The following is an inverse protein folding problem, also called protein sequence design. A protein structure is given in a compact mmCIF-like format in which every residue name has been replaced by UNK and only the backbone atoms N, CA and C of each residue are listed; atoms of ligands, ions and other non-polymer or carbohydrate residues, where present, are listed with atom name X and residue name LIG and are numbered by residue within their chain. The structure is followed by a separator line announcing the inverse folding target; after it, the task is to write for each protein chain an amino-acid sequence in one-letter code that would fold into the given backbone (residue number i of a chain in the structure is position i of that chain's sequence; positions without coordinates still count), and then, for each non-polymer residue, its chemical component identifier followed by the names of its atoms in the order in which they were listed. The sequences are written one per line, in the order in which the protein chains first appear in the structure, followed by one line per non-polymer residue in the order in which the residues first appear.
data_IF_652688016628
#
_entry.id   IF_652688016628
#
_cell.length_a   1.000
_cell.length_b   1.000
_cell.length_c   1.000
_cell.angle_alpha   90.00
_cell.angle_beta   90.00
_cell.angle_gamma   90.00
#
_symmetry.space_group_name_H-M   'P 1'
#
loop_
_entity.id
_entity.type
_entity.pdbx_description
1 polymer ?
#
# COMPACT_ATOMS: atom_id res chain seq x y z
N UNK A 1 -33.41 -66.36 1.14
CA UNK A 1 -32.68 -65.49 1.49
C UNK A 1 -31.81 -64.33 0.91
N UNK A 2 -32.23 -63.46 0.79
CA UNK A 2 -31.95 -62.32 -0.24
C UNK A 2 -30.67 -61.79 0.03
N UNK A 3 -29.78 -61.63 -1.14
CA UNK A 3 -28.31 -61.12 -1.21
C UNK A 3 -28.14 -59.41 -0.50
N UNK A 4 -27.10 -59.26 -0.09
CA UNK A 4 -27.10 -57.67 0.23
C UNK A 4 -26.28 -57.19 -0.87
N UNK A 5 -26.90 -55.86 -1.29
CA UNK A 5 -26.74 -54.91 -2.25
C UNK A 5 -25.87 -54.03 -1.56
N UNK A 6 -24.53 -54.12 -2.89
CA UNK A 6 -23.46 -53.44 -2.19
C UNK A 6 -23.42 -52.01 -1.95
N UNK A 7 -22.91 -51.19 -0.87
CA UNK A 7 -23.00 -50.04 -0.93
C UNK A 7 -21.78 -49.17 -1.74
N UNK A 8 -22.63 -48.64 -2.65
CA UNK A 8 -21.41 -47.43 -3.70
C UNK A 8 -20.83 -46.64 -2.95
N UNK A 9 -19.69 -46.88 -2.64
CA UNK A 9 -18.69 -45.56 -1.72
C UNK A 9 -19.10 -44.28 -2.61
N UNK A 10 -19.83 -42.85 -1.61
CA UNK A 10 -19.20 -41.92 -1.96
C UNK A 10 -17.90 -41.49 -2.26
N UNK A 11 -17.55 -41.16 -3.43
CA UNK A 11 -15.48 -40.91 -3.88
C UNK A 11 -15.77 -39.24 -2.93
N UNK A 12 -14.82 -39.36 -2.35
CA UNK A 12 -14.62 -37.90 -1.87
C UNK A 12 -14.28 -37.04 -2.51
N UNK A 13 -15.15 -35.55 -2.13
CA UNK A 13 -14.65 -34.49 -2.68
C UNK A 13 -13.52 -33.89 -2.67
N UNK A 14 -12.26 -33.84 -2.98
CA UNK A 14 -11.40 -33.24 -2.61
C UNK A 14 -11.65 -31.88 -3.11
N UNK A 15 -11.65 -31.17 -1.56
CA UNK A 15 -11.53 -29.84 -1.60
C UNK A 15 -10.09 -29.05 -1.83
N UNK A 16 -10.35 -28.41 -2.75
CA UNK A 16 -8.77 -27.51 -2.60
C UNK A 16 -8.93 -26.33 -2.24
N UNK A 17 -7.63 -26.03 -0.94
CA UNK A 17 -7.95 -24.22 -0.45
C UNK A 17 -7.00 -23.48 -1.62
N UNK A 18 -7.39 -22.67 -2.16
CA UNK A 18 -7.04 -21.50 -2.80
C UNK A 18 -6.37 -20.58 -1.72
N UNK A 19 -5.37 -20.19 -1.73
CA UNK A 19 -5.03 -19.27 -0.65
C UNK A 19 -5.98 -18.11 -1.36
N UNK A 20 -5.90 -16.97 -0.39
CA UNK A 20 -6.54 -15.97 -0.74
C UNK A 20 -5.83 -14.72 -0.57
N UNK A 21 -5.83 -14.07 -2.09
CA UNK A 21 -4.88 -13.16 -2.89
C UNK A 21 -3.85 -12.48 -1.66
N UNK A 22 -4.49 -12.15 -0.43
CA UNK A 22 -3.78 -11.69 0.63
C UNK A 22 -2.60 -12.30 1.05
N UNK A 23 -2.56 -13.72 1.12
CA UNK A 23 -2.16 -15.15 1.61
C UNK A 23 -0.85 -15.12 0.41
N UNK A 24 0.35 -14.51 0.44
CA UNK A 24 1.27 -14.13 0.11
C UNK A 24 2.48 -14.59 1.07
N UNK A 25 2.10 -15.90 2.26
CA UNK A 25 3.12 -16.50 2.82
C UNK A 25 4.30 -17.39 1.89
N UNK A 26 4.22 -17.97 1.20
CA UNK A 26 5.05 -18.37 0.12
C UNK A 26 6.54 -18.11 0.05
N UNK A 27 6.10 -16.25 -0.16
CA UNK A 27 7.24 -15.36 -0.50
C UNK A 27 8.28 -14.95 0.74
N UNK A 28 9.08 -15.95 0.81
CA UNK A 28 10.39 -15.27 2.06
C UNK A 28 10.92 -13.96 1.82
N UNK A 29 11.17 -13.39 1.35
CA UNK A 29 12.25 -11.86 1.13
C UNK A 29 13.28 -12.82 0.37
N UNK A 30 14.36 -11.72 1.20
CA UNK A 30 14.29 -10.36 1.49
C UNK A 30 13.28 -9.58 1.15
N UNK A 31 13.07 -8.70 1.99
CA UNK A 31 12.21 -7.34 1.21
C UNK A 31 12.55 -6.14 1.68
N UNK A 32 12.69 -5.00 0.78
CA UNK A 32 12.72 -3.80 1.35
C UNK A 32 11.22 -2.81 1.23
N UNK A 33 10.70 -2.94 2.44
CA UNK A 33 9.25 -2.36 2.33
C UNK A 33 9.38 -0.85 2.54
N UNK A 34 8.91 0.00 1.66
CA UNK A 34 8.91 1.31 1.65
C UNK A 34 7.82 2.08 1.89
N UNK A 35 7.45 3.18 2.81
CA UNK A 35 6.28 3.75 2.74
C UNK A 35 6.05 4.79 1.90
N UNK A 36 4.63 5.89 1.85
CA UNK A 36 3.90 6.60 1.12
C UNK A 36 4.89 7.61 0.26
N UNK A 37 4.67 7.08 -1.00
CA UNK A 37 5.96 7.92 -1.95
C UNK A 37 5.04 8.99 -2.43
N UNK A 38 3.59 9.03 -2.41
CA UNK A 38 2.84 10.48 -3.49
C UNK A 38 3.78 11.22 -4.36
N UNK A 39 3.78 10.11 -5.36
CA UNK A 39 4.48 11.16 -6.53
C UNK A 39 5.54 11.78 -6.16
N UNK A 40 6.38 11.57 -5.71
CA UNK A 40 7.96 11.81 -4.86
C UNK A 40 9.18 10.78 -5.34
N UNK A 41 9.36 10.55 -6.76
CA UNK A 41 9.91 10.10 -8.03
C UNK A 41 11.37 10.25 -7.75
N UNK A 42 11.97 11.44 -7.38
CA UNK A 42 12.96 11.54 -7.20
C UNK A 42 13.55 10.94 -6.09
N UNK A 43 13.13 11.08 -4.97
CA UNK A 43 13.82 10.18 -3.77
C UNK A 43 12.84 8.74 -3.84
N UNK A 44 12.06 8.35 -4.46
CA UNK A 44 11.95 6.78 -4.90
C UNK A 44 13.37 6.66 -5.28
N UNK A 45 13.75 6.77 -6.61
CA UNK A 45 14.88 6.67 -7.60
C UNK A 45 15.79 6.76 -6.78
N UNK A 46 16.67 7.60 -6.00
CA UNK A 46 17.44 7.83 -4.92
C UNK A 46 16.89 7.03 -3.29
N UNK A 47 16.35 6.54 -3.55
CA UNK A 47 16.17 5.88 -2.12
C UNK A 47 16.47 4.21 -2.36
N UNK A 48 15.95 3.91 -3.85
CA UNK A 48 16.21 2.38 -4.55
C UNK A 48 17.90 2.34 -4.98
N UNK A 49 18.78 3.41 -5.43
CA UNK A 49 20.10 3.22 -5.82
C UNK A 49 20.86 2.80 -4.69
N UNK A 50 20.24 3.75 -2.99
CA UNK A 50 20.84 3.65 -2.12
C UNK A 50 20.36 1.88 -1.13
N UNK A 51 19.68 1.54 -1.36
CA UNK A 51 19.18 0.49 -1.07
C UNK A 51 20.05 -0.51 -1.97
N UNK A 52 20.50 -0.62 -2.97
CA UNK A 52 21.63 -1.44 -3.70
C UNK A 52 20.53 -2.09 -5.08
N UNK A 53 19.54 -1.11 -5.34
CA UNK A 53 18.47 -1.57 -6.71
C UNK A 53 19.63 -0.72 -7.97
N UNK A 54 19.05 -1.54 -8.85
CA UNK A 54 19.89 -0.92 -10.34
C UNK A 54 18.70 -0.42 -11.18
N UNK A 55 18.41 0.34 -11.63
CA UNK A 55 17.55 0.97 -12.88
C UNK A 55 17.20 0.89 -13.79
N UNK A 56 16.43 0.15 -13.73
CA UNK A 56 15.80 0.49 -15.13
C UNK A 56 15.34 1.43 -15.92
N UNK A 57 15.73 2.03 -17.16
CA UNK A 57 15.23 3.42 -17.93
C UNK A 57 15.03 3.01 -19.37
N UNK A 58 14.22 3.49 -20.06
CA UNK A 58 13.72 3.72 -21.09
C UNK A 58 14.49 4.14 -21.52
N UNK A 59 13.62 4.93 -23.49
CA UNK A 59 14.94 5.04 -24.16
C UNK A 59 14.71 6.71 -24.01
N UNK A 60 14.00 6.92 -23.41
CA UNK A 60 13.63 8.40 -22.79
C UNK A 60 14.03 8.89 -21.49
N UNK A 61 14.81 7.87 -20.80
CA UNK A 61 15.43 8.20 -19.96
C UNK A 61 14.91 8.43 -18.47
N UNK A 62 13.24 7.82 -18.84
CA UNK A 62 12.53 7.63 -17.88
C UNK A 62 12.68 5.71 -17.10
N UNK A 63 12.22 6.44 -15.30
CA UNK A 63 12.72 4.94 -14.37
C UNK A 63 11.14 3.87 -15.32
N UNK A 64 11.73 3.04 -15.17
CA UNK A 64 10.24 2.04 -15.49
C UNK A 64 10.75 0.82 -14.46
N UNK A 65 11.80 0.54 -14.03
CA UNK A 65 12.11 -0.69 -13.39
C UNK A 65 13.23 -0.72 -12.68
N UNK A 66 13.26 -1.81 -11.65
CA UNK A 66 14.67 -1.36 -11.11
C UNK A 66 14.86 -3.29 -10.63
N UNK A 67 15.96 -3.61 -10.06
CA UNK A 67 16.37 -4.75 -9.95
C UNK A 67 17.25 -4.90 -8.90
N UNK A 68 17.59 -5.79 -7.50
CA UNK A 68 18.44 -6.10 -6.33
C UNK A 68 19.29 -7.10 -7.18
N UNK A 69 20.43 -6.64 -7.12
CA UNK A 69 21.61 -7.91 -7.51
C UNK A 69 21.33 -9.16 -6.78
N UNK A 70 21.16 -8.90 -5.38
CA UNK A 70 20.93 -9.86 -4.50
C UNK A 70 19.44 -10.43 -4.14
N UNK A 71 19.07 -10.38 -5.37
CA UNK A 71 17.31 -10.36 -5.17
C UNK A 71 16.38 -10.54 -4.39
N UNK A 72 16.66 -9.31 -3.35
CA UNK A 72 15.48 -8.09 -2.74
C UNK A 72 14.57 -7.94 -3.50
N UNK A 73 13.32 -7.94 -3.09
CA UNK A 73 12.72 -6.88 -3.31
C UNK A 73 11.68 -6.14 -3.22
N UNK A 74 11.03 -5.12 -3.63
CA UNK A 74 10.67 -3.87 -2.52
C UNK A 74 9.14 -4.37 -2.33
N UNK A 75 8.36 -4.22 -1.41
CA UNK A 75 7.22 -4.23 -1.13
C UNK A 75 6.40 -2.83 -0.84
N UNK A 76 5.96 -2.03 -2.02
CA UNK A 76 5.09 -0.59 -1.35
C UNK A 76 3.65 -1.15 -0.54
N UNK A 77 3.83 0.17 0.68
CA UNK A 77 2.37 -0.09 1.78
C UNK A 77 1.76 0.82 0.89
N UNK A 78 1.37 1.02 -0.56
CA UNK A 78 0.14 2.23 -0.87
C UNK A 78 0.71 3.59 -0.95
N UNK A 79 -0.44 4.46 -1.33
CA UNK A 79 -0.15 5.58 -1.87
C UNK A 79 1.14 6.26 -2.28
N UNK A 80 1.23 5.54 -3.62
CA UNK A 80 2.01 5.80 -4.49
C UNK A 80 2.17 7.60 -5.33
N UNK A 81 0.79 7.70 -5.67
CA UNK A 81 0.25 8.78 -6.10
C UNK A 81 -0.52 10.19 -5.04
N UNK A 82 -0.99 11.00 -6.11
CA UNK A 82 -0.92 12.49 -5.35
C UNK A 82 0.07 13.35 -4.22
N UNK A 83 -0.04 14.36 -4.63
CA UNK A 83 0.72 15.47 -3.13
C UNK A 83 1.75 15.72 -4.33
N UNK A 84 2.82 14.83 -4.02
CA UNK A 84 4.06 14.93 -4.80
C UNK A 84 4.29 15.27 -6.34
N UNK A 85 5.40 15.40 -6.94
CA UNK A 85 5.54 16.21 -8.60
C UNK A 85 4.99 15.46 -9.40
N UNK A 86 5.58 13.66 -9.12
CA UNK A 86 5.35 13.38 -10.26
C UNK A 86 4.59 12.12 -10.07
N UNK A 87 3.20 11.70 -10.30
CA UNK A 87 2.87 10.48 -9.61
C UNK A 87 2.97 9.33 -11.40
N UNK A 88 3.04 9.79 -12.65
CA UNK A 88 2.85 9.10 -13.41
C UNK A 88 4.60 8.31 -13.32
N UNK A 89 5.46 9.22 -12.85
CA UNK A 89 6.77 8.56 -12.79
C UNK A 89 6.77 7.09 -11.75
N UNK A 90 5.71 7.57 -10.48
CA UNK A 90 6.16 6.75 -9.85
C UNK A 90 5.25 5.38 -9.79
N UNK A 91 4.24 5.68 -10.64
CA UNK A 91 3.37 4.71 -10.94
C UNK A 91 3.83 3.55 -12.72
N UNK A 92 4.72 4.36 -13.58
CA UNK A 92 5.31 3.59 -14.22
C UNK A 92 6.77 2.84 -13.93
N UNK A 93 7.43 2.98 -12.42
CA UNK A 93 8.58 2.69 -11.72
C UNK A 93 7.78 1.32 -11.42
N UNK A 94 7.21 1.85 -10.30
CA UNK A 94 6.45 0.49 -9.71
C UNK A 94 5.63 -0.48 -10.48
N UNK A 95 4.79 -0.16 -11.27
CA UNK A 95 3.90 -1.12 -12.23
C UNK A 95 5.15 -2.33 -12.76
N UNK A 96 6.06 -1.55 -13.57
CA UNK A 96 7.16 -2.37 -13.97
C UNK A 96 8.50 -3.27 -13.39
N UNK A 97 8.60 -2.58 -12.14
CA UNK A 97 8.95 -3.72 -10.66
C UNK A 97 8.08 -4.69 -10.49
N UNK A 98 6.92 -4.66 -10.22
CA UNK A 98 5.92 -5.19 -10.05
C UNK A 98 5.40 -6.74 -11.16
N UNK A 99 5.22 -6.10 -12.58
CA UNK A 99 5.53 -6.85 -13.92
C UNK A 99 6.67 -7.70 -13.86
N UNK A 100 8.05 -7.11 -13.93
CA UNK A 100 8.86 -8.24 -13.54
C UNK A 100 9.28 -9.11 -12.43
N UNK A 101 8.54 -8.96 -11.51
CA UNK A 101 8.41 -9.88 -10.20
C UNK A 101 9.36 -8.69 -8.86
N UNK A 102 9.92 -8.01 -9.11
CA UNK A 102 10.76 -7.23 -8.53
C UNK A 102 10.32 -6.42 -7.40
N UNK A 103 8.72 -6.04 -7.11
CA UNK A 103 7.93 -5.48 -5.95
C UNK A 103 6.70 -6.20 -5.79
N UNK A 104 6.48 -5.90 -4.84
CA UNK A 104 4.86 -6.20 -4.81
C UNK A 104 4.50 -4.96 -3.93
N UNK A 105 3.49 -4.40 -4.08
CA UNK A 105 2.31 -3.56 -3.29
C UNK A 105 0.39 -4.01 -3.03
N UNK A 106 0.16 -2.91 -1.92
CA UNK A 106 -0.70 -2.61 -1.20
C UNK A 106 -1.34 -1.60 -1.60
N UNK A 107 -3.03 -1.55 -1.81
CA UNK A 107 -3.82 -0.27 -2.06
C UNK A 107 -3.92 0.53 -0.53
N UNK A 108 -3.80 1.61 -0.86
CA UNK A 108 -3.58 2.62 -0.67
C UNK A 108 -4.69 3.15 -0.25
N UNK A 109 -5.51 4.64 -0.02
CA UNK A 109 -6.62 5.12 -0.01
C UNK A 109 -6.53 5.85 -1.53
N UNK A 110 -5.26 6.41 -1.76
CA UNK A 110 -5.24 7.10 -2.87
C UNK A 110 -5.43 6.43 -4.31
N UNK A 111 -5.24 5.11 -4.12
CA UNK A 111 -4.87 4.41 -5.32
C UNK A 111 -6.52 3.96 -5.51
N UNK A 112 -7.19 3.51 -4.29
CA UNK A 112 -8.84 3.60 -4.66
C UNK A 112 -9.23 4.29 -4.67
N UNK A 113 -8.95 5.65 -4.47
CA UNK A 113 -9.60 6.69 -5.16
C UNK A 113 -9.39 6.81 -6.55
N UNK A 114 -8.14 6.99 -6.72
CA UNK A 114 -8.39 6.81 -8.72
C UNK A 114 -9.05 5.81 -9.51
N UNK A 115 -8.98 4.14 -8.86
CA UNK A 115 -9.89 3.57 -9.21
C UNK A 115 -11.52 4.18 -9.64
N UNK A 116 -11.57 4.16 -8.75
CA UNK A 116 -13.47 4.71 -8.60
C UNK A 116 -13.43 5.71 -9.75
N UNK A 117 -12.54 6.91 -9.91
CA UNK A 117 -12.82 7.99 -10.76
C UNK A 117 -12.81 7.88 -12.05
N UNK A 118 -11.47 6.74 -12.19
CA UNK A 118 -11.42 6.26 -13.29
C UNK A 118 -12.45 5.88 -13.92
N UNK A 119 -13.33 4.90 -13.10
CA UNK A 119 -14.31 3.78 -13.85
C UNK A 119 -15.67 4.39 -13.79
N UNK A 120 -15.56 5.69 -14.04
CA UNK A 120 -16.89 6.65 -13.61
C UNK A 120 -17.79 6.21 -12.68
N UNK A 121 -17.62 5.61 -11.88
CA UNK A 121 -18.02 6.00 -10.29
C UNK A 121 -18.59 6.82 -9.58
N UNK A 122 -19.09 7.66 -9.92
CA UNK A 122 -19.15 8.95 -9.25
C UNK A 122 -20.20 8.83 -8.11
N UNK A 123 -19.96 7.94 -7.25
CA UNK A 123 -20.10 7.14 -5.96
C UNK A 123 -19.33 8.20 -5.07
N UNK A 124 -20.05 8.68 -3.61
CA UNK A 124 -19.71 9.19 -2.58
C UNK A 124 -19.69 8.06 -1.75
N UNK A 125 -18.28 9.25 -0.59
CA UNK A 125 -17.68 8.29 0.35
C UNK A 125 -18.84 8.11 1.32
N UNK A 126 -18.68 6.65 2.19
CA UNK A 126 -19.47 6.10 3.27
C UNK A 126 -20.77 5.35 2.78
N UNK A 127 -21.13 4.14 3.62
CA UNK A 127 -22.81 3.77 3.47
C UNK A 127 -23.35 5.04 4.30
N UNK A 128 -23.70 6.16 3.43
CA UNK A 128 -25.10 6.71 4.47
C UNK A 128 -25.37 7.94 3.33
N UNK A 129 -24.51 8.37 2.35
CA UNK A 129 -24.90 9.59 1.39
C UNK A 129 -25.68 9.49 -0.13
N UNK A 130 -26.73 10.24 -0.53
CA UNK A 130 -27.00 9.82 -1.94
C UNK A 130 -26.30 10.72 -2.78
N UNK A 131 -25.89 9.88 -3.97
CA UNK A 131 -25.15 10.78 -4.99
C UNK A 131 -25.51 12.24 -5.48
N UNK A 132 -24.32 12.94 -5.64
CA UNK A 132 -23.82 13.83 -6.97
C UNK A 132 -22.32 13.73 -7.51
N UNK A 133 -22.30 13.98 -8.29
CA UNK A 133 -21.14 14.04 -9.03
C UNK A 133 -19.55 14.13 -8.20
N UNK A 134 -18.85 13.01 -7.85
CA UNK A 134 -17.59 12.96 -6.96
C UNK A 134 -16.71 14.18 -7.11
N UNK A 135 -16.74 14.98 -6.44
CA UNK A 135 -15.78 16.00 -6.42
C UNK A 135 -14.25 15.54 -6.25
N UNK A 136 -13.66 15.67 -7.30
CA UNK A 136 -12.52 15.35 -7.40
C UNK A 136 -12.11 15.81 -6.43
N UNK A 137 -10.92 15.57 -5.62
CA UNK A 137 -11.00 16.08 -4.78
C UNK A 137 -9.73 16.38 -5.43
N UNK A 138 -8.85 17.93 -4.64
CA UNK A 138 -7.68 18.10 -5.08
C UNK A 138 -6.38 17.81 -5.10
N UNK A 139 -6.33 16.90 -4.34
CA UNK A 139 -5.21 16.08 -4.20
C UNK A 139 -5.41 14.73 -5.51
N UNK A 140 -6.36 14.37 -6.19
CA UNK A 140 -6.66 13.79 -7.23
C UNK A 140 -6.39 13.69 -8.70
N UNK A 141 -6.55 15.69 -8.80
CA UNK A 141 -6.46 16.67 -9.36
C UNK A 141 -4.95 16.12 -10.40
N UNK A 142 -3.76 16.73 -9.93
CA UNK A 142 -2.33 16.01 -10.23
C UNK A 142 -2.07 14.99 -11.09
N UNK A 143 -2.40 13.59 -10.49
CA UNK A 143 -2.54 12.62 -10.96
C UNK A 143 -3.48 12.19 -12.34
N UNK A 144 -4.52 12.93 -12.02
CA UNK A 144 -5.44 12.98 -13.28
C UNK A 144 -4.89 13.70 -14.74
N UNK A 145 -4.21 14.80 -14.26
CA UNK A 145 -3.70 15.60 -15.27
C UNK A 145 -2.50 14.71 -15.99
N UNK A 146 -1.80 14.17 -14.87
CA UNK A 146 -0.52 13.74 -15.82
C UNK A 146 -0.68 12.87 -16.59
N UNK A 147 -1.53 11.47 -16.28
CA UNK A 147 -2.24 10.70 -16.48
C UNK A 147 -3.27 11.11 -17.87
N UNK A 148 -3.64 11.48 -18.11
CA UNK A 148 -4.34 12.46 -19.31
C UNK A 148 -3.28 13.05 -20.52
N UNK A 149 -1.84 13.22 -20.31
CA UNK A 149 -0.92 13.05 -21.13
C UNK A 149 -0.09 12.12 -21.39
N UNK A 150 -0.30 10.58 -20.98
CA UNK A 150 0.01 9.12 -21.31
C UNK A 150 -0.71 8.58 -22.26
N UNK A 151 -0.08 7.70 -22.90
CA UNK A 151 -0.68 7.03 -23.93
C UNK A 151 -1.56 6.42 -23.17
N UNK A 152 -2.76 6.27 -24.07
CA UNK A 152 -3.99 5.10 -23.45
C UNK A 152 -3.57 3.74 -22.64
N UNK A 153 -2.61 3.05 -23.33
CA UNK A 153 -2.29 1.71 -23.04
C UNK A 153 -1.44 1.91 -21.68
N UNK A 154 -0.79 3.24 -21.05
CA UNK A 154 -0.04 3.33 -20.01
C UNK A 154 -1.60 3.87 -18.89
N UNK A 155 -2.84 4.46 -19.19
CA UNK A 155 -3.36 4.75 -18.65
C UNK A 155 -4.45 3.16 -18.24
N UNK A 156 -4.63 2.34 -18.98
CA UNK A 156 -5.29 1.22 -18.87
C UNK A 156 -4.58 0.64 -18.21
N UNK A 157 -2.98 0.41 -18.33
CA UNK A 157 -2.18 -0.37 -17.33
C UNK A 157 -2.25 -0.13 -15.70
N UNK A 158 -2.57 1.28 -15.52
CA UNK A 158 -2.37 2.16 -14.33
C UNK A 158 -3.95 1.53 -13.36
N UNK A 159 -4.86 1.50 -13.99
CA UNK A 159 -5.91 1.55 -13.91
C UNK A 159 -6.25 -0.10 -13.19
N UNK A 160 -5.53 -1.19 -14.41
CA UNK A 160 -5.61 -2.62 -14.26
C UNK A 160 -4.38 -3.04 -13.10
N UNK A 161 -3.21 -2.29 -12.89
CA UNK A 161 -2.44 -2.30 -11.88
C UNK A 161 -3.14 -2.29 -10.56
N UNK A 162 -3.67 -0.86 -10.61
CA UNK A 162 -4.77 -0.24 -8.64
C UNK A 162 -5.68 -0.59 -8.76
N UNK A 163 -6.51 -1.82 -10.30
CA UNK A 163 -7.79 -1.86 -9.66
C UNK A 163 -7.55 -3.33 -8.95
N UNK A 164 -6.26 -4.23 -9.27
CA UNK A 164 -6.09 -5.55 -8.91
C UNK A 164 -5.25 -5.36 -7.63
N UNK A 165 -4.89 -4.55 -6.96
CA UNK A 165 -3.98 -4.46 -5.28
C UNK A 165 -4.93 -4.44 -4.24
N UNK A 166 -4.15 -5.58 -3.89
CA UNK A 166 -4.59 -5.89 -2.41
C UNK A 166 -5.30 -5.41 -1.78
N UNK A 167 -5.82 -5.91 0.17
CA UNK A 167 -5.61 -4.50 1.30
C UNK A 167 -4.55 -4.81 1.49
N UNK A 168 -3.87 -5.83 1.93
CA UNK A 168 -3.00 -6.03 2.50
C UNK A 168 -1.65 -7.44 1.96
N UNK A 169 -0.72 -7.94 2.32
CA UNK A 169 0.31 -9.00 2.18
C UNK A 169 0.50 -9.53 3.31
N UNK A 170 0.19 -11.16 3.54
CA UNK A 170 0.96 -11.90 4.57
C UNK A 170 1.96 -12.51 4.16
N UNK A 171 2.85 -12.19 4.19
CA UNK A 171 4.64 -12.88 3.89
C UNK A 171 5.38 -13.39 4.83
N UNK A 172 6.31 -14.65 3.96
CA UNK A 172 7.05 -15.35 4.94
C UNK A 172 6.58 -15.94 5.90
N UNK A 173 5.76 -16.85 6.23
CA UNK A 173 4.75 -17.73 6.79
C UNK A 173 4.10 -17.08 7.77
N UNK A 174 3.76 -16.01 7.81
CA UNK A 174 3.05 -14.69 8.56
C UNK A 174 3.59 -14.43 9.74
N UNK A 175 5.35 -14.19 8.93
CA UNK A 175 6.06 -13.12 9.95
C UNK A 175 6.07 -11.64 9.91
N UNK A 176 5.61 -11.23 8.62
CA UNK A 176 5.90 -10.25 7.77
C UNK A 176 4.21 -9.50 7.35
N UNK A 177 3.52 -8.92 8.25
CA UNK A 177 2.20 -8.17 7.18
C UNK A 177 2.34 -6.48 6.54
N UNK A 178 2.20 -6.33 5.55
CA UNK A 178 2.30 -4.86 5.13
C UNK A 178 0.71 -4.76 4.57
N UNK A 179 0.46 -3.45 5.18
CA UNK A 179 -1.03 -2.92 5.26
C UNK A 179 -1.03 -1.20 4.85
N UNK A 180 -1.80 -0.60 4.17
CA UNK A 180 -1.35 1.12 3.90
C UNK A 180 -1.77 1.53 5.71
N UNK A 181 -2.89 1.67 6.08
CA UNK A 181 -3.47 2.11 7.42
C UNK A 181 -2.92 1.50 8.33
N UNK A 182 -2.05 -0.21 8.73
CA UNK A 182 -2.10 -1.04 8.88
C UNK A 182 -3.04 -2.32 9.51
N UNK A 183 -2.79 -3.24 10.27
CA UNK A 183 -3.64 -3.66 10.21
C UNK A 183 -3.74 -4.84 11.72
N UNK A 184 -4.65 -5.18 12.36
CA UNK A 184 -4.71 -5.55 13.52
C UNK A 184 -4.62 -7.54 13.57
N UNK A 185 -4.01 -8.21 14.45
CA UNK A 185 -3.37 -9.36 14.62
C UNK A 185 -4.70 -10.31 13.95
N UNK A 186 -6.05 -9.90 14.33
CA UNK A 186 -7.02 -10.52 14.45
C UNK A 186 -7.61 -10.83 12.78
N UNK A 187 -7.49 -9.62 11.66
CA UNK A 187 -7.29 -9.62 10.63
C UNK A 187 -6.49 -9.95 9.43
N UNK A 188 -5.34 -10.51 10.13
CA UNK A 188 -4.48 -11.41 9.39
C UNK A 188 -4.71 -12.32 8.24
N UNK A 189 -4.94 -12.22 6.54
CA UNK A 189 -5.06 -12.97 6.04
C UNK A 189 -6.77 -13.22 5.47
N UNK A 190 -7.28 -12.42 6.59
CA UNK A 190 -8.86 -11.92 6.20
C UNK A 190 -9.61 -11.39 4.86
N UNK A 191 -10.13 -12.05 3.91
CA UNK A 191 -10.54 -10.76 3.15
C UNK A 191 -12.13 -10.42 3.05
N UNK A 192 -11.88 -9.91 3.96
CA UNK A 192 -13.83 -9.12 4.03
C UNK A 192 -13.89 -7.58 4.11
N UNK A 193 -15.09 -7.04 3.66
CA UNK A 193 -15.06 -5.87 2.84
C UNK A 193 -14.36 -4.78 4.45
N UNK A 194 -14.74 -5.10 6.02
CA UNK A 194 -14.49 -4.38 7.06
C UNK A 194 -12.78 -4.60 7.23
N UNK A 195 -12.39 -5.56 6.84
CA UNK A 195 -10.55 -5.46 6.47
C UNK A 195 -10.23 -4.83 5.72
N UNK A 196 -10.88 -4.69 4.53
CA UNK A 196 -10.17 -3.93 3.43
C UNK A 196 -10.69 -2.46 3.92
N UNK A 197 -11.36 -2.06 4.65
CA UNK A 197 -11.63 -0.43 5.34
C UNK A 197 -10.65 -0.19 6.02
N UNK A 198 -10.37 -1.19 7.06
CA UNK A 198 -8.95 -1.14 7.91
C UNK A 198 -7.76 -0.75 7.24
N UNK A 199 -7.67 -1.87 6.57
CA UNK A 199 -6.59 -1.69 5.87
C UNK A 199 -6.01 -0.07 5.04
N UNK A 200 -7.50 -0.02 4.28
CA UNK A 200 -7.05 1.55 3.63
C UNK A 200 -7.54 2.55 4.42
N UNK A 201 -8.01 2.75 5.79
CA UNK A 201 -8.75 4.19 6.36
C UNK A 201 -8.16 3.79 8.43
N UNK A 202 -8.03 3.03 8.70
CA UNK A 202 -7.49 2.70 9.97
C UNK A 202 -8.81 2.55 11.02
N UNK A 203 -8.84 1.85 11.84
CA UNK A 203 -9.39 1.71 12.85
C UNK A 203 -10.00 3.58 13.04
N UNK A 204 -11.56 3.78 12.65
CA UNK A 204 -12.11 5.44 13.06
C UNK A 204 -12.67 5.00 13.87
N UNK A 205 -12.89 6.07 14.78
CA UNK A 205 -14.28 6.40 15.98
C UNK A 205 -15.86 6.68 15.68
N UNK A 206 -15.53 7.57 14.46
CA UNK A 206 -16.72 8.07 13.48
C UNK A 206 -16.46 9.67 14.08
N UNK A 207 -16.42 10.10 14.73
CA UNK A 207 -15.52 11.71 15.11
C UNK A 207 -14.38 11.95 14.14
N UNK A 208 -14.65 13.32 13.82
CA UNK A 208 -13.45 14.07 12.88
C UNK A 208 -12.90 15.03 14.34
N UNK A 209 -11.77 15.57 13.65
CA UNK A 209 -10.94 16.60 14.11
C UNK A 209 -11.27 17.64 14.14
N UNK A 210 -10.79 18.65 14.56
CA UNK A 210 -10.56 20.21 14.53
C UNK A 210 -10.41 20.78 12.63
N UNK A 211 -9.15 19.69 12.36
CA UNK A 211 -9.19 19.88 10.81
C UNK A 211 -9.73 18.96 9.83
N UNK A 212 -10.95 18.34 10.17
CA UNK A 212 -12.20 17.80 10.08
C UNK A 212 -11.37 15.87 9.60
N UNK A 213 -10.63 15.92 9.67
CA UNK A 213 -9.86 14.36 9.79
C UNK A 213 -10.12 13.59 10.35
N UNK A 214 -10.76 12.11 10.14
CA UNK A 214 -11.46 11.25 11.45
C UNK A 214 -10.70 10.85 11.86
N UNK A 215 -10.50 10.92 13.82
CA UNK A 215 -10.16 10.30 14.96
C UNK A 215 -10.35 9.02 14.85
N UNK A 216 -9.07 8.50 14.88
CA UNK A 216 -8.75 7.46 15.05
C UNK A 216 -8.11 6.71 16.25
N UNK A 217 -8.24 5.29 16.21
CA UNK A 217 -7.77 4.26 17.56
C UNK A 217 -6.73 4.34 17.10
N UNK A 218 -5.52 4.28 18.32
CA UNK A 218 -4.47 4.22 18.19
C UNK A 218 -3.73 2.45 17.87
N UNK A 219 -4.41 2.14 17.11
CA UNK A 219 -4.31 -0.23 17.41
C UNK A 219 -3.03 -0.69 17.42
N UNK A 220 -2.29 0.14 16.90
CA UNK A 220 -0.83 0.00 17.32
C UNK A 220 0.07 -0.59 18.83
N UNK A 221 -0.72 0.47 19.50
CA UNK A 221 -0.44 0.34 21.17
C UNK A 221 -1.09 -1.12 21.52
N UNK A 222 -2.02 -1.52 21.28
CA UNK A 222 -2.67 -2.64 21.58
C UNK A 222 -2.41 -3.75 21.09
N UNK A 223 -1.48 -4.11 19.88
CA UNK A 223 -0.86 -4.99 19.01
C UNK A 223 0.04 -6.06 19.50
N UNK A 224 -0.15 -7.15 19.89
CA UNK A 224 0.58 -7.94 20.55
C UNK A 224 1.11 -9.05 19.26
N UNK A 225 0.44 -9.26 18.19
CA UNK A 225 0.61 -10.44 17.37
C UNK A 225 2.51 -10.77 16.91
N UNK A 226 2.41 -11.91 16.59
CA UNK A 226 3.66 -12.07 16.26
C UNK A 226 4.44 -11.51 15.06
N UNK A 227 3.72 -11.64 13.75
CA UNK A 227 4.27 -10.35 12.56
C UNK A 227 4.38 -9.11 13.08
N UNK A 228 5.65 -9.04 12.01
CA UNK A 228 6.13 -7.13 11.64
C UNK A 228 5.04 -6.65 11.07
N UNK A 229 4.19 -5.88 11.33
CA UNK A 229 3.61 -4.85 10.73
C UNK A 229 4.07 -3.65 10.76
N UNK A 230 4.35 -3.37 8.97
CA UNK A 230 4.87 -2.18 8.35
C UNK A 230 3.64 -1.76 7.31
N UNK A 231 3.78 -0.53 7.68
CA UNK A 231 2.20 0.26 7.37
C UNK A 231 2.72 2.07 7.31
N UNK A 232 1.77 2.45 6.70
CA UNK A 232 2.04 4.11 6.45
C UNK A 232 0.38 4.66 6.40
N UNK A 233 -0.18 5.64 5.78
CA UNK A 233 -1.42 6.01 5.64
C UNK A 233 -0.97 7.71 6.57
N UNK A 234 -0.88 7.67 7.89
CA UNK A 234 -0.75 8.74 8.65
C UNK A 234 0.39 9.48 8.98
N UNK A 235 1.27 10.45 8.34
CA UNK A 235 2.29 11.28 8.44
C UNK A 235 2.59 11.66 9.46
N UNK A 236 4.09 10.89 10.34
CA UNK A 236 4.34 11.03 11.52
C UNK A 236 5.59 11.47 11.62
N UNK A 237 5.93 12.58 12.40
CA UNK A 237 7.65 13.00 12.52
C UNK A 237 8.09 11.89 13.75
N UNK A 238 7.82 11.31 13.95
CA UNK A 238 8.37 10.13 15.05
C UNK A 238 8.45 8.87 14.16
N UNK A 239 9.61 8.23 13.45
CA UNK A 239 9.74 7.05 13.12
C UNK A 239 10.20 5.95 13.87
N UNK A 240 9.17 5.41 14.82
CA UNK A 240 10.02 4.77 16.03
C UNK A 240 9.01 2.86 15.70
N UNK A 241 9.45 2.30 16.87
CA UNK A 241 8.76 0.62 16.71
C UNK A 241 7.54 1.02 17.52
N UNK A 242 6.46 0.27 17.46
CA UNK A 242 5.30 0.59 18.64
C UNK A 242 5.29 -1.20 18.74
N UNK A 243 5.62 -1.83 19.61
CA UNK A 243 5.20 -3.38 19.81
C UNK A 243 6.19 -3.62 18.77
N UNK A 244 5.72 -4.75 17.68
CA UNK A 244 5.87 -5.25 16.51
C UNK A 244 5.52 -4.43 15.16
N UNK A 245 5.17 -3.31 15.41
CA UNK A 245 4.93 -2.63 14.56
C UNK A 245 5.24 -1.10 14.03
N UNK A 246 5.56 -0.88 12.99
CA UNK A 246 6.19 0.90 12.47
C UNK A 246 5.75 1.06 11.24
N UNK A 247 4.81 2.54 11.48
CA UNK A 247 4.59 3.62 10.33
C UNK A 247 5.86 3.75 9.78
N UNK A 248 5.89 4.08 7.95
CA UNK A 248 7.26 4.20 7.32
C UNK A 248 6.35 5.59 7.24
N UNK A 249 5.48 6.03 6.64
CA UNK A 249 5.09 7.34 6.21
C UNK A 249 5.52 8.24 7.54
N UNK A 250 6.79 8.83 6.94
CA UNK A 250 7.23 10.15 7.48
C UNK A 250 7.49 11.28 6.45
N UNK A 251 6.04 11.22 5.79
CA UNK A 251 5.52 12.32 4.95
C UNK A 251 6.74 13.19 3.78
N UNK A 252 7.08 12.15 3.18
CA UNK A 252 8.19 13.14 1.89
C UNK A 252 7.71 14.13 1.22
N UNK A 253 6.05 13.86 0.91
CA UNK A 253 5.37 14.90 0.51
C UNK A 253 5.51 16.01 1.20
N UNK A 254 5.21 16.23 2.21
CA UNK A 254 5.12 17.28 3.06
C UNK A 254 6.54 17.99 3.35
N UNK A 255 7.81 17.48 2.85
CA UNK A 255 9.06 17.97 3.32
C UNK A 255 9.71 17.18 4.20
N UNK A 256 8.88 16.27 4.64
CA UNK A 256 9.91 15.21 5.50
C UNK A 256 10.59 14.40 4.95
N UNK A 257 10.57 12.67 4.95
CA UNK A 257 11.52 11.81 4.24
C UNK A 257 10.71 11.04 3.41
N UNK A 258 11.35 9.67 2.51
CA UNK A 258 10.64 8.65 2.79
C UNK A 258 11.49 7.56 2.70
N UNK A 259 10.73 6.74 3.18
CA UNK A 259 11.70 5.53 4.56
C UNK A 259 11.34 4.31 3.96
N UNK A 260 12.26 3.50 3.91
CA UNK A 260 12.36 2.08 4.11
C UNK A 260 12.75 1.50 5.14
N UNK A 261 11.93 0.19 5.19
CA UNK A 261 12.77 -0.82 6.05
C UNK A 261 13.10 -2.14 5.32
N UNK A 262 14.53 -2.61 5.60
CA UNK A 262 14.94 -3.97 5.45
C UNK A 262 14.41 -4.83 6.10
N UNK A 263 13.97 -6.05 5.37
CA UNK A 263 13.23 -7.37 6.45
C UNK A 263 14.36 -8.37 5.21
N UNK A 264 14.53 -9.56 6.77
CA UNK A 264 14.20 -9.34 8.05
C UNK A 264 14.85 -8.26 8.97
N UNK A 265 16.04 -8.08 8.33
CA UNK A 265 17.05 -7.03 9.31
C UNK A 265 16.54 -5.63 10.08
N UNK A 266 15.49 -5.26 9.75
CA UNK A 266 14.98 -4.13 10.51
C UNK A 266 15.62 -2.83 10.39
N UNK A 267 16.83 -3.11 9.60
CA UNK A 267 17.60 -1.60 9.30
C UNK A 267 16.58 -0.63 8.64
N UNK A 268 16.78 0.56 8.98
CA UNK A 268 15.78 1.65 8.46
C UNK A 268 16.74 2.50 7.82
N UNK A 269 16.24 2.81 6.19
CA UNK A 269 16.93 3.61 5.39
C UNK A 269 16.24 5.10 5.33
N UNK A 270 16.56 6.34 4.78
CA UNK A 270 15.50 7.22 4.48
C UNK A 270 16.18 8.45 3.73
N UNK A 271 15.49 8.74 2.83
CA UNK A 271 16.11 10.06 1.99
C UNK A 271 14.99 10.97 2.32
N UNK A 272 15.45 12.19 2.47
CA UNK A 272 15.60 13.86 2.75
C UNK A 272 14.35 14.14 1.71
N UNK A 273 13.19 14.63 1.63
CA UNK A 273 12.86 15.51 0.37
C UNK A 273 13.20 16.78 -0.10
N UNK A 274 13.35 16.69 -1.44
CA UNK A 274 14.24 17.88 -2.06
C UNK A 274 13.57 19.04 -1.23
N UNK A 275 12.33 19.32 -1.03
CA UNK A 275 11.51 20.40 -0.95
C UNK A 275 10.03 20.16 -0.24
N UNK A 276 9.51 20.93 0.20
CA UNK A 276 7.66 20.70 0.73
C UNK A 276 7.44 20.70 -1.27
N UNK A 277 6.68 19.43 -1.21
CA UNK A 277 5.93 19.60 -2.63
C UNK A 277 4.03 19.87 -2.08
N UNK A 278 4.31 19.49 -0.73
CA UNK A 278 2.60 19.87 -1.08
C UNK A 278 2.75 20.42 0.73
N UNK A 279 1.75 21.41 0.94
CA UNK A 279 1.83 21.63 2.45
C UNK A 279 1.02 20.99 3.01
N UNK A 280 1.52 20.85 4.56
CA UNK A 280 0.26 20.01 5.18
C UNK A 280 -1.06 20.12 5.60
N UNK A 281 -1.86 19.94 5.52
CA UNK A 281 -3.08 20.67 6.43
C UNK A 281 -3.63 20.84 7.19
N UNK A 282 -3.04 19.78 8.59
CA UNK A 282 -2.68 19.71 9.58
C UNK A 282 -1.18 19.72 10.00
N UNK A 283 -0.80 19.83 10.93
CA UNK A 283 0.77 20.17 12.01
C UNK A 283 0.74 18.30 11.50
N UNK A 284 2.18 17.53 11.50
CA UNK A 284 2.86 16.55 11.43
C UNK A 284 3.03 16.23 12.52
N UNK A 285 1.96 15.52 13.52
CA UNK A 285 2.27 15.07 14.71
C UNK A 285 2.89 14.08 15.28
N UNK A 286 3.29 14.52 16.11
CA UNK A 286 4.15 13.27 17.34
C UNK A 286 2.77 12.64 17.70
N UNK A 287 2.84 11.22 17.42
CA UNK A 287 1.44 10.10 18.14
C UNK A 287 2.28 10.31 19.56
N UNK A 288 1.16 10.49 20.59
CA UNK A 288 0.87 10.68 21.91
C UNK A 288 1.75 9.77 22.42
N UNK A 289 3.44 9.65 23.04
CA UNK A 289 4.18 8.55 23.72
C UNK A 289 2.68 7.80 24.68
N UNK A 290 2.79 6.75 24.22
CA UNK A 290 2.44 5.56 25.48
C UNK A 290 2.89 5.68 27.02
#
# INVERSE_FOLDING_TARGET
MPEPRSAAGVAGTAVSVVPAPVDRSAERGPFDVIGDVHGCSEELEELLARLGYELDRDPAGRAVGARHPAGRRVVFVGDLIDRGPHPAAVLRLAMGMAAAGDALAVAGNHEHKLVRALNGSGGSGGPGEPGGPAKVGQHLARTLEQLATEPVEFQEAVLAFCAGLGSHLVLDGGWLVVAHAGLKESYHGLDSARVRSFALFGDTTGERDEYGFPVRRPWANDYRGRAMVLYGHTPGTQHRWVNNTLCLDTGCCFGGALTAVRYPERDQLRVPARRVYHPPTRPLHDMPAA
#
